data_IF_832474956734
#
_entry.id   IF_832474956734
#
_cell.length_a   1.000
_cell.length_b   1.000
_cell.length_c   1.000
_cell.angle_alpha   90.00
_cell.angle_beta   90.00
_cell.angle_gamma   90.00
#
_symmetry.space_group_name_H-M   'P 1'
#
loop_
_entity.id
_entity.type
_entity.pdbx_description
1 polymer ?
#
# COMPACT_ATOMS: atom_id res chain seq x y z
N UNK A 1 16.08 3.26 -14.69
CA UNK A 1 15.48 3.63 -13.54
C UNK A 1 14.60 4.41 -13.71
N UNK A 2 14.17 5.10 -12.26
CA UNK A 2 12.95 5.75 -12.00
C UNK A 2 13.01 7.35 -12.90
N UNK A 3 13.84 8.19 -12.31
CA UNK A 3 13.71 9.37 -12.91
C UNK A 3 13.80 9.15 -14.69
N UNK A 4 14.46 8.43 -15.15
CA UNK A 4 14.46 8.26 -16.60
C UNK A 4 13.27 7.75 -16.97
N UNK A 5 12.27 6.73 -16.36
CA UNK A 5 10.90 6.51 -16.73
C UNK A 5 9.96 8.07 -16.67
N UNK A 6 10.42 8.41 -15.48
CA UNK A 6 9.60 10.03 -15.12
C UNK A 6 9.81 10.81 -16.93
N UNK A 7 11.30 11.31 -16.92
CA UNK A 7 11.64 12.32 -18.09
C UNK A 7 10.68 11.09 -19.64
N UNK A 8 10.90 9.99 -19.46
CA UNK A 8 10.49 9.51 -20.89
C UNK A 8 8.90 9.59 -21.40
N UNK A 9 7.93 9.81 -20.17
CA UNK A 9 6.43 10.19 -19.95
C UNK A 9 5.93 11.37 -19.95
N UNK A 10 7.03 12.02 -19.93
CA UNK A 10 6.58 13.58 -20.09
C UNK A 10 6.08 13.87 -21.46
N UNK A 11 5.10 14.84 -21.12
CA UNK A 11 3.92 15.08 -22.58
C UNK A 11 3.36 14.20 -23.32
N UNK A 12 3.08 13.12 -22.42
CA UNK A 12 2.80 11.86 -22.99
C UNK A 12 1.42 11.94 -23.54
N UNK A 13 0.47 11.71 -24.50
CA UNK A 13 -0.56 11.47 -24.57
C UNK A 13 -1.31 10.79 -24.66
N UNK A 14 -2.30 11.09 -23.10
CA UNK A 14 -3.70 9.91 -22.73
C UNK A 14 -4.39 10.06 -23.33
N UNK A 15 -5.51 9.10 -23.37
CA UNK A 15 -6.50 8.84 -24.02
C UNK A 15 -7.80 8.21 -23.23
N UNK A 16 -8.59 9.19 -22.49
CA UNK A 16 -9.45 8.24 -21.78
C UNK A 16 -10.64 7.58 -22.51
N UNK A 17 -11.53 6.76 -21.37
CA UNK A 17 -12.81 6.20 -22.20
C UNK A 17 -13.75 6.79 -22.89
N UNK A 18 -14.02 8.38 -22.70
CA UNK A 18 -14.77 8.76 -23.36
C UNK A 18 -14.03 9.85 -24.52
N UNK A 19 -12.81 9.35 -25.15
CA UNK A 19 -12.05 10.03 -26.01
C UNK A 19 -11.23 11.27 -25.35
N UNK A 20 -11.81 11.78 -24.29
CA UNK A 20 -10.69 12.90 -24.12
C UNK A 20 -9.64 12.83 -24.20
N UNK A 21 -8.88 14.05 -24.69
CA UNK A 21 -6.94 14.03 -24.91
C UNK A 21 -7.08 14.92 -23.73
N UNK A 22 -5.62 14.09 -22.93
CA UNK A 22 -5.30 14.95 -21.91
C UNK A 22 -3.21 14.66 -22.37
N UNK A 23 -2.35 15.68 -21.71
CA UNK A 23 -1.36 15.30 -21.69
C UNK A 23 -0.32 15.26 -20.53
N UNK A 24 0.41 14.40 -20.22
CA UNK A 24 0.88 14.10 -18.59
C UNK A 24 1.74 15.49 -18.12
N UNK A 25 1.96 16.55 -17.44
CA UNK A 25 2.71 17.30 -17.19
C UNK A 25 3.45 16.86 -16.20
N UNK A 26 4.75 16.93 -15.78
CA UNK A 26 5.73 16.94 -14.92
C UNK A 26 5.66 17.87 -14.29
N UNK A 27 5.71 17.83 -12.82
CA UNK A 27 5.29 19.06 -11.55
C UNK A 27 7.00 19.32 -11.78
N UNK A 28 7.56 20.62 -11.54
CA UNK A 28 8.65 20.99 -10.79
C UNK A 28 9.19 20.40 -10.24
N UNK A 29 10.80 20.37 -10.16
CA UNK A 29 11.78 19.44 -9.71
C UNK A 29 11.55 20.04 -8.30
N UNK A 30 11.79 18.96 -7.26
CA UNK A 30 12.10 19.53 -6.08
C UNK A 30 13.04 20.25 -5.41
N UNK A 31 13.05 21.47 -4.81
CA UNK A 31 13.77 22.02 -4.22
C UNK A 31 14.89 21.66 -2.90
N UNK A 32 16.28 22.26 -3.14
CA UNK A 32 16.98 21.57 -1.95
C UNK A 32 15.95 21.59 -0.21
N UNK A 33 15.21 22.68 0.19
CA UNK A 33 14.42 22.84 1.45
C UNK A 33 13.34 21.40 0.82
N UNK A 34 12.91 21.46 0.49
CA UNK A 34 11.37 20.41 -0.09
C UNK A 34 12.20 18.69 0.40
N UNK A 35 13.16 18.67 -0.34
CA UNK A 35 13.96 17.58 0.28
C UNK A 35 14.79 16.98 1.64
N UNK A 36 15.44 18.27 2.44
CA UNK A 36 15.42 18.00 3.48
C UNK A 36 14.61 18.14 4.36
N UNK A 37 13.34 18.73 4.16
CA UNK A 37 12.49 18.71 4.71
C UNK A 37 11.45 17.36 4.64
N UNK A 38 11.35 16.46 3.68
CA UNK A 38 11.37 15.28 3.65
C UNK A 38 12.05 13.98 4.60
N UNK A 39 13.46 14.34 4.27
CA UNK A 39 14.59 13.83 4.96
C UNK A 39 13.98 13.84 6.60
N UNK A 40 13.73 14.96 7.17
CA UNK A 40 13.63 15.51 8.53
C UNK A 40 11.95 14.10 8.76
N UNK A 41 11.66 13.86 7.77
CA UNK A 41 10.06 12.96 8.37
C UNK A 41 10.32 11.87 8.21
N UNK A 42 11.30 11.15 7.10
CA UNK A 42 11.33 9.62 6.77
C UNK A 42 11.96 8.72 8.19
N UNK A 43 11.79 7.47 8.45
CA UNK A 43 12.39 6.58 9.56
C UNK A 43 14.02 6.17 9.13
N UNK A 44 14.27 6.83 7.99
CA UNK A 44 15.86 6.37 7.57
C UNK A 44 16.23 7.36 6.38
N UNK A 45 17.21 6.75 5.93
CA UNK A 45 17.88 7.91 4.31
C UNK A 45 16.74 7.82 3.38
N UNK A 46 16.66 8.99 2.77
CA UNK A 46 16.19 8.88 1.24
C UNK A 46 16.76 8.31 0.30
N UNK A 47 16.54 7.21 -0.59
CA UNK A 47 17.02 6.78 -1.36
C UNK A 47 17.45 7.47 -2.69
N UNK A 48 18.67 6.96 -2.80
CA UNK A 48 19.40 7.54 -4.02
C UNK A 48 19.03 7.75 -5.37
N UNK A 49 18.02 6.81 -5.60
CA UNK A 49 16.55 6.53 -6.72
C UNK A 49 15.57 7.54 -6.56
N UNK A 50 15.22 8.15 -5.74
CA UNK A 50 14.03 8.66 -4.91
C UNK A 50 15.18 10.35 -5.55
N UNK A 51 15.87 10.93 -4.68
CA UNK A 51 16.51 11.43 -4.43
C UNK A 51 17.03 12.47 -6.09
N UNK A 52 16.98 10.94 -7.09
CA UNK A 52 17.62 11.61 -8.57
C UNK A 52 16.34 11.70 -9.10
N UNK A 53 14.57 11.16 -9.05
CA UNK A 53 13.87 11.34 -9.04
C UNK A 53 13.39 12.50 -8.91
N UNK A 54 13.21 13.08 -7.74
CA UNK A 54 13.00 14.59 -7.38
C UNK A 54 13.48 15.61 -7.52
N UNK A 55 15.02 15.05 -8.20
CA UNK A 55 15.88 15.88 -9.11
C UNK A 55 15.37 16.67 -10.42
N UNK A 56 14.05 15.57 -11.24
CA UNK A 56 13.70 15.49 -12.28
C UNK A 56 11.86 16.43 -12.12
N UNK A 57 11.30 15.91 -10.99
CA UNK A 57 10.11 16.25 -10.61
C UNK A 57 9.50 16.06 -9.22
N UNK A 58 8.60 16.32 -9.04
CA UNK A 58 8.09 15.89 -7.55
C UNK A 58 6.61 15.64 -7.77
N UNK A 59 6.21 15.20 -9.40
CA UNK A 59 5.11 14.27 -9.41
C UNK A 59 4.76 14.59 -11.06
N UNK A 60 3.54 13.94 -11.36
CA UNK A 60 3.07 14.81 -12.50
C UNK A 60 1.50 15.19 -12.62
N UNK A 61 0.86 15.85 -13.12
CA UNK A 61 -0.48 16.34 -13.32
C UNK A 61 -1.17 15.74 -14.34
N UNK A 62 -2.26 15.69 -14.61
CA UNK A 62 -2.88 14.94 -16.22
C UNK A 62 -3.27 13.66 -16.16
N UNK A 63 -2.47 13.18 -15.51
CA UNK A 63 -2.35 11.53 -15.10
C UNK A 63 -3.98 10.95 -14.78
N UNK A 64 -3.62 9.80 -15.28
CA UNK A 64 -5.37 8.98 -15.15
C UNK A 64 -5.30 8.36 -13.59
N UNK A 65 -4.71 9.07 -12.34
CA UNK A 65 -4.94 8.93 -11.07
C UNK A 65 -5.28 10.36 -10.76
N UNK A 66 -6.32 10.81 -9.44
CA UNK A 66 -5.96 12.03 -9.60
C UNK A 66 -5.17 13.05 -8.80
N UNK A 67 -3.94 12.16 -8.18
CA UNK A 67 -2.89 12.57 -7.64
C UNK A 67 -2.05 11.50 -7.76
N UNK A 68 -0.71 12.10 -8.63
CA UNK A 68 0.53 11.08 -8.34
C UNK A 68 2.03 12.25 -7.40
N UNK A 69 2.18 11.86 -6.80
CA UNK A 69 3.28 13.39 -5.83
C UNK A 69 4.31 12.54 -4.79
N UNK A 70 5.55 12.54 -5.26
CA UNK A 70 6.62 12.27 -4.32
C UNK A 70 6.95 12.71 -3.17
N UNK A 71 6.40 13.93 -3.15
CA UNK A 71 6.26 14.90 -2.14
C UNK A 71 5.32 14.89 -0.89
N UNK A 72 4.24 14.03 -1.22
CA UNK A 72 3.09 14.05 -0.28
C UNK A 72 3.61 12.83 0.55
N UNK A 73 2.82 13.54 1.66
CA UNK A 73 3.00 12.51 3.30
C UNK A 73 1.55 12.16 3.50
N UNK A 74 0.80 12.83 3.24
CA UNK A 74 -0.80 12.34 3.28
C UNK A 74 -0.88 10.73 3.91
N UNK A 75 -0.82 10.29 4.95
CA UNK A 75 -0.95 8.51 5.27
C UNK A 75 -2.82 8.31 5.05
N UNK A 76 -2.63 7.09 4.55
CA UNK A 76 -4.01 6.43 4.68
C UNK A 76 -4.65 6.01 5.60
N UNK A 77 -3.65 6.30 6.87
CA UNK A 77 -4.78 6.06 8.50
C UNK A 77 -4.44 5.21 9.02
N UNK A 78 -3.99 3.47 8.36
CA UNK A 78 -4.00 2.51 8.89
C UNK A 78 -2.57 2.33 9.87
N UNK A 79 -2.19 2.98 10.94
CA UNK A 79 -0.47 3.16 11.47
C UNK A 79 -0.77 2.08 12.10
N UNK A 80 -1.39 0.92 12.28
CA UNK A 80 -0.69 -0.05 13.06
C UNK A 80 -0.69 -1.30 12.54
N UNK A 81 -0.81 -1.41 10.54
CA UNK A 81 -0.67 -1.98 9.78
C UNK A 81 0.87 -1.70 8.81
N UNK A 82 1.01 -0.21 8.68
CA UNK A 82 2.08 0.38 8.72
C UNK A 82 2.40 1.64 9.23
N UNK A 83 3.21 1.72 9.87
CA UNK A 83 3.70 2.28 10.80
C UNK A 83 4.45 3.64 10.19
N UNK A 84 5.04 3.20 9.10
CA UNK A 84 5.96 4.58 8.15
C UNK A 84 4.64 4.55 6.98
N UNK A 85 3.87 4.79 6.55
CA UNK A 85 3.22 4.95 5.11
C UNK A 85 3.62 5.74 5.03
N UNK A 86 4.08 5.89 3.12
CA UNK A 86 4.10 6.85 2.22
C UNK A 86 3.29 6.66 1.61
N UNK A 87 2.29 7.66 0.93
CA UNK A 87 1.44 7.89 0.10
C UNK A 87 2.30 8.68 -1.25
N UNK A 88 2.20 7.67 -2.16
CA UNK A 88 2.77 8.08 -3.41
C UNK A 88 1.37 8.87 -4.51
N UNK A 89 0.49 8.23 -4.35
CA UNK A 89 -1.05 8.55 -5.30
C UNK A 89 -2.26 8.48 -4.59
N UNK A 90 -3.60 9.18 -5.11
CA UNK A 90 -4.82 8.69 -4.34
C UNK A 90 -5.64 8.93 -5.66
N UNK A 91 -6.64 7.93 -5.76
CA UNK A 91 -8.11 8.21 -6.37
C UNK A 91 -9.09 9.24 -6.17
N UNK A 92 -8.95 10.24 -5.31
CA UNK A 92 -10.18 11.29 -5.10
C UNK A 92 -11.24 10.30 -4.24
N UNK A 93 -11.28 9.08 -3.69
CA UNK A 93 -12.18 8.74 -3.39
C UNK A 93 -12.10 8.18 -1.90
N UNK A 94 -10.78 8.16 -1.25
CA UNK A 94 -10.04 7.90 0.17
C UNK A 94 -9.39 6.65 -0.03
N UNK A 95 -8.96 6.05 -1.52
CA UNK A 95 -8.29 4.77 -1.34
C UNK A 95 -6.63 5.83 -1.99
N UNK A 96 -5.42 4.93 -1.78
CA UNK A 96 -4.25 5.24 -1.81
C UNK A 96 -3.32 4.28 -2.32
N UNK A 97 -2.62 4.77 -2.68
CA UNK A 97 -1.02 3.71 -3.17
C UNK A 97 -0.32 4.44 -2.33
N UNK A 98 0.60 3.49 -1.19
CA UNK A 98 1.42 3.68 0.01
C UNK A 98 2.61 3.05 -0.82
N UNK A 99 3.76 3.04 0.08
CA UNK A 99 4.87 2.51 0.29
C UNK A 99 5.03 2.29 1.51
N UNK A 100 5.64 1.32 1.94
CA UNK A 100 5.99 0.57 3.64
C UNK A 100 7.63 0.63 3.90
N UNK A 101 7.36 2.24 3.94
CA UNK A 101 9.02 2.77 4.34
C UNK A 101 9.65 2.21 5.64
N UNK A 102 10.43 1.19 5.70
CA UNK A 102 11.05 0.59 6.82
C UNK A 102 12.17 1.31 7.45
N UNK A 103 12.26 1.76 8.50
CA UNK A 103 13.68 2.22 9.46
C UNK A 103 14.79 1.80 8.62
N UNK A 104 15.65 2.06 8.69
CA UNK A 104 17.05 1.59 8.16
C UNK A 104 16.91 1.42 6.01
N UNK A 105 15.95 1.04 5.87
CA UNK A 105 15.67 0.61 4.53
C UNK A 105 16.50 1.42 3.36
N UNK A 106 16.90 0.82 2.87
CA UNK A 106 17.89 1.60 1.21
C UNK A 106 17.03 1.59 -0.04
N UNK A 107 16.03 1.15 0.21
CA UNK A 107 14.55 1.43 -0.83
C UNK A 107 13.41 1.05 -0.09
N UNK A 108 12.30 1.85 -0.77
CA UNK A 108 11.20 1.92 -1.00
C UNK A 108 10.44 0.94 -0.94
N UNK A 109 10.66 -0.18 -1.54
CA UNK A 109 10.30 -1.61 -1.55
C UNK A 109 8.64 -1.50 -2.44
N UNK A 110 7.77 -2.44 -2.46
CA UNK A 110 7.13 -2.42 -3.50
C UNK A 110 5.68 -1.01 -2.93
N UNK A 111 4.86 -1.05 -4.02
CA UNK A 111 3.62 -0.21 -3.82
C UNK A 111 2.18 -0.89 -3.79
N UNK A 112 1.61 -0.33 -2.46
CA UNK A 112 0.13 -1.45 -2.40
C UNK A 112 -0.71 -0.42 -2.51
N UNK A 113 -2.11 -0.81 -2.93
CA UNK A 113 -3.31 -0.05 -3.25
C UNK A 113 -4.13 -0.29 -1.82
N UNK A 114 -4.44 0.68 -1.50
CA UNK A 114 -5.10 0.74 0.60
C UNK A 114 -6.19 1.36 0.03
N UNK A 115 -7.33 -0.04 -0.35
CA UNK A 115 -8.61 0.66 0.09
C UNK A 115 -9.33 0.43 1.04
N UNK A 116 -10.33 1.69 1.27
CA UNK A 116 -11.09 1.55 2.28
C UNK A 116 -12.37 1.30 1.69
N UNK A 117 -13.20 0.52 1.47
CA UNK A 117 -14.42 0.47 0.74
C UNK A 117 -14.11 -0.40 -0.22
N UNK A 118 -14.15 -2.29 -0.54
CA UNK A 118 -13.67 -2.64 0.88
C UNK A 118 -12.17 -2.17 1.77
N UNK A 119 -12.48 -2.90 2.55
CA UNK A 119 -11.46 -3.07 3.27
C UNK A 119 -9.95 -3.37 3.30
N UNK A 120 -9.19 -3.01 2.10
CA UNK A 120 -8.18 -4.47 1.73
C UNK A 120 -6.64 -3.62 1.23
N UNK A 121 -6.17 -3.99 1.01
CA UNK A 121 -4.35 -3.64 1.44
C UNK A 121 -4.26 -5.00 -0.04
N UNK A 122 -3.65 -4.44 -1.35
CA UNK A 122 -3.42 -5.71 -2.63
C UNK A 122 -2.47 -4.47 -2.75
N UNK A 123 -1.31 -5.66 -3.39
CA UNK A 123 0.20 -5.67 -3.83
C UNK A 123 -0.28 -5.08 -5.22
N UNK A 124 0.48 -3.95 -5.64
CA UNK A 124 0.26 -3.07 -6.86
C UNK A 124 1.67 -3.35 -7.48
N UNK A 125 2.86 -3.07 -6.89
CA UNK A 125 4.02 -2.89 -8.47
C UNK A 125 5.07 -3.10 -6.90
N UNK A 126 5.84 -3.81 -7.74
CA UNK A 126 7.25 -3.96 -7.29
C UNK A 126 8.24 -2.95 -6.81
N UNK A 127 7.62 -1.90 -7.44
CA UNK A 127 8.69 -0.37 -7.05
C UNK A 127 7.78 0.51 -7.62
N UNK A 128 8.64 2.26 -7.33
CA UNK A 128 7.57 3.23 -7.63
C UNK A 128 8.04 3.31 -9.29
N UNK A 129 8.96 2.89 -9.56
CA UNK A 129 9.13 2.82 -11.37
C UNK A 129 8.04 2.14 -12.27
N UNK A 130 7.83 1.07 -11.59
CA UNK A 130 7.22 0.02 -12.22
C UNK A 130 5.35 0.56 -11.82
N UNK A 131 5.10 1.10 -10.85
CA UNK A 131 4.13 1.61 -10.32
C UNK A 131 3.35 2.66 -11.78
N UNK A 132 4.79 3.36 -11.86
CA UNK A 132 4.61 4.84 -12.62
C UNK A 132 4.48 4.46 -14.69
N UNK A 133 4.98 3.43 -14.47
CA UNK A 133 4.55 2.51 -15.91
C UNK A 133 3.19 1.60 -15.94
N UNK A 134 2.88 1.36 -15.01
CA UNK A 134 1.69 0.83 -14.80
C UNK A 134 0.72 1.77 -14.73
N UNK A 135 0.42 2.58 -14.50
CA UNK A 135 -0.26 4.25 -14.63
C UNK A 135 -0.62 4.24 -16.15
N UNK A 136 0.76 4.87 -17.28
CA UNK A 136 0.55 4.84 -18.01
C UNK A 136 0.68 4.20 -19.29
N UNK A 137 0.02 2.86 -18.72
CA UNK A 137 0.61 1.33 -19.71
C UNK A 137 -1.09 1.72 -20.44
N UNK A 138 -1.98 1.55 -19.71
CA UNK A 138 -3.83 2.02 -20.63
C UNK A 138 -4.74 2.61 -19.68
N UNK A 139 -5.63 3.57 -20.35
CA UNK A 139 -6.63 4.25 -19.52
C UNK A 139 -6.84 3.33 -18.08
N UNK A 140 -6.97 4.38 -17.35
CA UNK A 140 -7.11 3.85 -15.84
C UNK A 140 -8.69 2.84 -16.25
N UNK A 141 -9.71 2.91 -16.87
CA UNK A 141 -10.92 2.27 -16.97
C UNK A 141 -10.87 1.07 -18.15
N UNK A 142 -9.72 1.17 -18.59
CA UNK A 142 -9.31 -0.05 -19.42
C UNK A 142 -9.16 -1.32 -18.82
N UNK A 143 -10.03 -2.75 -19.20
CA UNK A 143 -9.68 -4.00 -18.41
C UNK A 143 -7.84 -4.41 -18.26
N UNK A 144 -7.57 -3.66 -19.18
CA UNK A 144 -5.97 -4.41 -19.50
C UNK A 144 -5.04 -3.56 -18.60
N UNK A 145 -5.82 -2.19 -18.00
CA UNK A 145 -4.95 -1.54 -17.28
C UNK A 145 -4.49 -1.92 -15.67
N UNK A 146 -3.26 -1.67 -15.06
CA UNK A 146 -2.46 -3.06 -14.29
C UNK A 146 -3.57 -2.33 -13.12
N UNK A 147 -3.80 -0.97 -12.78
CA UNK A 147 -4.34 -0.42 -12.27
C UNK A 147 -5.38 -0.45 -11.39
N UNK A 148 -6.21 -0.65 -13.17
CA UNK A 148 -8.23 -1.26 -12.98
C UNK A 148 -7.84 -2.69 -12.78
N UNK A 149 -7.23 -3.28 -12.98
CA UNK A 149 -7.31 -4.88 -12.59
C UNK A 149 -7.07 -5.55 -11.02
N UNK A 150 -6.28 -4.27 -10.21
CA UNK A 150 -5.93 -4.77 -9.01
C UNK A 150 -6.94 -3.84 -8.02
N UNK A 151 -7.67 -2.40 -8.62
CA UNK A 151 -8.96 -2.38 -8.27
C UNK A 151 -10.19 -3.01 -7.99
N UNK A 152 -10.73 -3.57 -9.45
CA UNK A 152 -11.68 -4.30 -9.81
C UNK A 152 -11.51 -5.67 -9.72
N UNK A 153 -10.22 -6.01 -9.83
CA UNK A 153 -10.53 -8.07 -9.51
C UNK A 153 -9.63 -8.28 -8.18
N UNK A 154 -8.39 -7.87 -7.71
CA UNK A 154 -7.78 -8.70 -6.77
C UNK A 154 -8.60 -7.72 -5.87
N UNK A 155 -8.59 -6.68 -5.36
CA UNK A 155 -9.41 -6.26 -4.07
C UNK A 155 -10.57 -6.96 -3.70
N UNK A 156 -11.20 -7.51 -4.78
CA UNK A 156 -12.62 -8.11 -4.78
C UNK A 156 -12.49 -9.27 -4.30
N UNK A 157 -11.43 -10.12 -4.96
CA UNK A 157 -11.07 -11.47 -4.90
C UNK A 157 -10.49 -11.11 -3.27
N UNK A 158 -9.52 -10.44 -2.69
CA UNK A 158 -9.03 -10.93 -1.47
C UNK A 158 -9.97 -10.35 -0.42
N UNK A 159 -11.37 -9.43 -0.94
CA UNK A 159 -12.40 -9.48 0.06
C UNK A 159 -13.45 -10.64 0.05
N UNK A 160 -13.31 -11.23 -0.78
CA UNK A 160 -14.52 -12.50 -0.71
C UNK A 160 -13.42 -13.75 -0.68
N UNK A 161 -12.33 -13.77 -0.71
CA UNK A 161 -11.40 -15.12 -0.30
C UNK A 161 -10.24 -14.42 0.38
N UNK A 162 -10.47 -15.62 1.72
CA UNK A 162 -9.04 -15.33 2.56
C UNK A 162 -8.29 -16.11 2.50
N UNK A 163 -8.24 -17.25 1.59
CA UNK A 163 -7.56 -18.53 1.80
C UNK A 163 -6.44 -18.06 1.12
N UNK A 164 -5.68 -16.86 0.61
CA UNK A 164 -4.33 -16.46 1.12
C UNK A 164 -3.59 -16.27 2.48
N UNK A 165 -4.56 -16.35 3.55
CA UNK A 165 -4.34 -16.12 4.80
C UNK A 165 -3.63 -16.97 5.53
N UNK A 166 -2.48 -17.21 6.25
CA UNK A 166 -2.15 -18.57 6.94
C UNK A 166 -2.75 -18.67 8.17
N UNK A 167 -3.31 -19.46 9.19
CA UNK A 167 -4.00 -19.91 10.43
C UNK A 167 -2.89 -19.92 11.06
N UNK A 168 -2.60 -19.41 12.24
CA UNK A 168 -1.60 -19.63 13.48
C UNK A 168 -1.34 -20.56 13.52
N UNK A 169 -2.14 -21.67 13.53
CA UNK A 169 -1.46 -23.24 14.30
C UNK A 169 -0.79 -23.88 12.72
N UNK A 170 -1.07 -23.17 11.50
CA UNK A 170 -0.10 -23.68 10.55
C UNK A 170 0.79 -22.52 10.63
N UNK A 171 1.04 -21.53 11.02
CA UNK A 171 2.14 -20.83 10.72
C UNK A 171 2.96 -21.48 12.24
N UNK A 172 2.72 -21.48 13.46
CA UNK A 172 3.38 -22.04 14.32
C UNK A 172 4.34 -23.64 14.13
N UNK A 173 3.60 -24.43 12.95
CA UNK A 173 4.07 -25.51 12.38
C UNK A 173 5.08 -25.11 11.45
N UNK A 174 5.27 -23.99 10.54
CA UNK A 174 6.36 -23.91 9.68
C UNK A 174 7.43 -24.01 9.69
N UNK A 175 8.20 -24.14 8.73
CA UNK A 175 9.62 -24.04 8.84
C UNK A 175 10.43 -23.14 9.00
N UNK A 176 9.36 -21.71 8.04
CA UNK A 176 10.06 -20.71 8.14
C UNK A 176 9.98 -20.09 9.77
N UNK A 177 11.08 -19.87 10.00
CA UNK A 177 11.59 -19.51 11.61
C UNK A 177 10.68 -17.68 11.99
N UNK A 178 10.93 -17.09 11.40
CA UNK A 178 9.98 -15.82 11.57
C UNK A 178 8.57 -15.71 11.36
N UNK A 179 7.84 -16.49 10.36
CA UNK A 179 6.94 -17.23 11.01
C UNK A 179 6.42 -17.76 12.07
N UNK A 180 7.25 -18.35 12.64
CA UNK A 180 6.96 -19.35 13.23
C UNK A 180 6.83 -18.57 14.91
N UNK A 181 8.12 -18.05 15.21
CA UNK A 181 8.42 -16.91 15.96
C UNK A 181 7.27 -15.57 15.75
N UNK A 182 6.37 -14.86 14.72
CA UNK A 182 5.10 -14.55 15.07
C UNK A 182 4.31 -15.31 15.39
N UNK A 183 4.05 -16.41 14.82
CA UNK A 183 2.81 -16.97 15.23
C UNK A 183 2.33 -18.00 16.79
N UNK A 184 3.96 -17.69 17.36
CA UNK A 184 3.98 -18.14 19.02
C UNK A 184 3.55 -16.82 19.88
N UNK A 185 2.71 -15.75 19.70
CA UNK A 185 2.58 -14.35 20.51
C UNK A 185 1.05 -14.43 19.99
N UNK A 186 0.24 -14.98 19.10
CA UNK A 186 -0.72 -14.87 18.47
C UNK A 186 -2.01 -16.06 19.29
N UNK A 187 -2.84 -15.53 19.12
CA UNK A 187 -4.33 -16.04 19.99
C UNK A 187 -4.37 -17.59 18.43
N UNK A 188 -5.18 -18.76 19.04
CA UNK A 188 -5.38 -19.50 17.88
C UNK A 188 -6.37 -19.47 16.98
N UNK A 189 -6.94 -18.01 17.25
CA UNK A 189 -7.99 -18.08 16.05
C UNK A 189 -7.24 -16.74 15.30
N UNK A 190 -6.35 -16.74 15.11
CA UNK A 190 -5.11 -15.65 14.32
C UNK A 190 -5.23 -16.13 12.93
N UNK A 191 -5.07 -15.06 12.01
CA UNK A 191 -4.94 -15.67 10.64
C UNK A 191 -3.76 -14.29 10.39
N UNK A 192 -2.78 -15.24 9.36
CA UNK A 192 -1.32 -14.37 9.18
C UNK A 192 -1.64 -13.95 7.48
N UNK A 193 -1.12 -12.98 6.99
CA UNK A 193 -0.70 -12.14 6.06
C UNK A 193 0.74 -11.82 5.67
N UNK A 194 1.10 -12.86 5.13
CA UNK A 194 2.52 -12.80 4.80
C UNK A 194 2.87 -12.38 3.06
N UNK A 195 2.91 -10.94 3.09
CA UNK A 195 3.38 -9.78 2.11
C UNK A 195 5.23 -9.88 2.27
N UNK A 196 6.06 -10.30 2.73
CA UNK A 196 7.84 -10.37 2.87
C UNK A 196 8.26 -10.55 1.18
N UNK A 197 7.31 -11.46 0.56
CA UNK A 197 7.66 -11.55 -1.22
C UNK A 197 6.18 -11.37 -1.83
N UNK A 198 6.14 -10.40 -1.85
CA UNK A 198 4.18 -10.03 -2.45
C UNK A 198 4.28 -10.25 -4.06
N UNK A 199 3.30 -10.78 -5.22
CA UNK A 199 3.21 -11.65 -6.12
C UNK A 199 1.92 -10.66 -6.69
N UNK A 200 1.29 -10.37 -7.72
CA UNK A 200 0.53 -9.96 -8.65
C UNK A 200 -0.96 -10.66 -7.70
N UNK A 201 -1.71 -10.30 -7.26
CA UNK A 201 -2.97 -10.70 -6.60
C UNK A 201 -2.62 -11.19 -4.68
N UNK A 202 -1.76 -10.57 -4.59
CA UNK A 202 -0.85 -10.50 -3.50
C UNK A 202 -1.73 -9.85 -2.17
N UNK A 203 -2.06 -9.94 -0.87
CA UNK A 203 -2.78 -8.78 0.11
C UNK A 203 -3.50 -9.86 0.78
N UNK A 204 -4.42 -8.79 1.56
CA UNK A 204 -5.25 -9.22 2.47
C UNK A 204 -6.19 -7.92 2.86
N UNK A 205 -7.92 -8.67 3.56
CA UNK A 205 -8.71 -7.89 3.96
C UNK A 205 -8.55 -7.22 5.36
N UNK A 206 -8.03 -5.72 5.44
CA UNK A 206 -7.77 -5.85 7.05
C UNK A 206 -8.91 -5.51 7.79
N UNK A 207 -10.19 -5.36 7.30
CA UNK A 207 -11.28 -5.22 7.69
C UNK A 207 -12.29 -6.43 7.94
N UNK A 208 -11.66 -7.56 7.36
CA UNK A 208 -12.33 -9.02 7.51
C UNK A 208 -13.24 -9.42 8.73
N UNK A 209 -13.01 -8.60 9.92
CA UNK A 209 -14.18 -9.39 10.97
C UNK A 209 -14.98 -7.87 11.28
N UNK A 210 -14.69 -6.58 10.53
CA UNK A 210 -15.48 -5.53 10.97
C UNK A 210 -14.76 -4.61 11.04
N UNK A 211 -14.89 -3.14 11.21
CA UNK A 211 -14.21 -1.80 11.41
C UNK A 211 -13.04 -1.95 12.58
N UNK A 212 -13.47 -2.94 13.61
CA UNK A 212 -12.41 -2.96 14.82
C UNK A 212 -11.87 -4.45 14.83
N UNK A 213 -11.83 -4.81 13.15
CA UNK A 213 -10.46 -5.78 13.15
C UNK A 213 -9.25 -5.26 13.94
N UNK A 214 -8.42 -6.17 14.29
CA UNK A 214 -7.26 -6.19 15.45
C UNK A 214 -6.23 -6.42 14.35
N UNK A 215 -5.21 -6.05 13.99
CA UNK A 215 -4.35 -6.12 13.28
C UNK A 215 -2.94 -5.71 14.15
N UNK A 216 -2.03 -6.78 13.79
CA UNK A 216 -0.85 -7.05 14.72
C UNK A 216 0.23 -7.06 13.48
N UNK A 217 1.23 -6.22 13.87
CA UNK A 217 2.33 -5.91 12.40
C UNK A 217 3.78 -6.61 13.20
N UNK A 218 4.20 -7.79 12.75
CA UNK A 218 5.30 -8.37 13.39
C UNK A 218 6.58 -7.40 13.17
N UNK A 219 7.08 -6.52 14.13
CA UNK A 219 8.33 -6.18 13.59
C UNK A 219 8.32 -4.90 12.75
N UNK A 220 9.46 -4.87 11.96
CA UNK A 220 9.47 -4.05 10.56
C UNK A 220 9.11 -5.79 9.51
N UNK A 221 8.76 -6.48 9.65
CA UNK A 221 8.68 -7.51 8.41
C UNK A 221 7.22 -7.26 7.95
N UNK A 222 7.18 -7.31 6.83
CA UNK A 222 5.43 -7.71 6.34
C UNK A 222 4.82 -8.61 6.43
N UNK A 223 4.40 -8.85 7.93
CA UNK A 223 3.72 -9.95 8.29
C UNK A 223 2.91 -9.31 9.32
N UNK A 224 1.32 -9.63 8.92
CA UNK A 224 0.40 -8.72 10.17
C UNK A 224 -0.46 -10.05 10.30
N UNK A 225 -1.29 -10.10 11.61
CA UNK A 225 -1.84 -11.01 12.17
C UNK A 225 -3.04 -10.45 12.44
N UNK A 226 -4.13 -10.90 11.93
CA UNK A 226 -5.67 -10.53 12.02
C UNK A 226 -6.11 -11.27 13.14
N UNK A 227 -6.88 -10.55 14.05
CA UNK A 227 -8.07 -11.29 14.97
C UNK A 227 -9.47 -10.27 15.27
N UNK A 228 -10.24 -11.45 15.37
CA UNK A 228 -11.64 -10.83 15.96
C UNK A 228 -11.18 -10.00 17.10
N UNK A 229 -12.01 -8.87 17.30
CA UNK A 229 -12.54 -8.08 18.41
C UNK A 229 -12.52 -8.55 19.71
N UNK A 230 -12.27 -8.17 20.66
CA UNK A 230 -12.76 -9.04 21.71
C UNK A 230 -14.69 -8.69 22.01
N UNK A 231 -15.44 -9.55 22.16
CA UNK A 231 -16.52 -9.70 22.56
C UNK A 231 -16.69 -8.55 23.04
N UNK A 232 -17.34 -7.44 23.30
CA UNK A 232 -18.43 -6.45 24.08
C UNK A 232 -18.86 -7.51 25.30
N UNK A 233 -18.53 -6.70 26.50
CA UNK A 233 -19.11 -7.96 27.81
C UNK A 233 -20.21 -7.35 27.51
N UNK A 234 -21.36 -8.19 27.31
CA UNK A 234 -23.37 -8.38 27.26
C UNK A 234 -23.34 -7.27 28.23
N UNK A 235 -24.58 -6.45 27.92
CA UNK A 235 -25.42 -6.22 28.57
C UNK A 235 -25.23 -6.87 29.89
N UNK A 236 -25.97 -7.24 30.17
CA UNK A 236 -26.15 -8.43 31.35
C UNK A 236 -25.00 -8.89 32.49
N UNK A 237 -23.57 -8.72 31.80
CA UNK A 237 -22.23 -8.46 32.63
C UNK A 237 -21.76 -7.43 33.52
N UNK A 238 -22.64 -6.04 32.86
CA UNK A 238 -22.93 -4.58 33.66
C UNK A 238 -23.53 -4.51 34.84
N UNK A 239 -24.59 -5.50 34.49
CA UNK A 239 -25.33 -4.94 35.93
C UNK A 239 -25.52 -6.15 37.29
N UNK A 240 -24.71 -7.06 36.98
CA UNK A 240 -24.02 -8.21 37.88
C UNK A 240 -22.54 -7.48 38.44
N UNK A 241 -21.77 -7.09 38.05
CA UNK A 241 -20.56 -6.98 38.61
C UNK A 241 -20.39 -5.58 39.58
N UNK A 242 -21.32 -6.24 40.75
CA UNK A 242 -20.58 -5.82 41.72
C UNK A 242 -19.44 -6.39 42.65
#
# INVERSE_FOLDING_TARGET
MLADTLKSIAGQRLVDTDGEVTHLELLPPATDQQIRDLEAKLPGLLPDEIRAALAVTTGFANGPLESFALLDLEGFGLDEAFPYPYSIAHDGFGNYWILDVLPGATDWGPVFYACHDPAVIAYQASSIEQFVKDIVAAPPDDARSPINHVHETVVHALWSNHSALVDQRIAAASPDVTLREFAEYLPPDAVIADLRDPRPGSGFAWGMYGPRTNIQRFGTHRLWALTRPPAKPGFFARLFGR
#
